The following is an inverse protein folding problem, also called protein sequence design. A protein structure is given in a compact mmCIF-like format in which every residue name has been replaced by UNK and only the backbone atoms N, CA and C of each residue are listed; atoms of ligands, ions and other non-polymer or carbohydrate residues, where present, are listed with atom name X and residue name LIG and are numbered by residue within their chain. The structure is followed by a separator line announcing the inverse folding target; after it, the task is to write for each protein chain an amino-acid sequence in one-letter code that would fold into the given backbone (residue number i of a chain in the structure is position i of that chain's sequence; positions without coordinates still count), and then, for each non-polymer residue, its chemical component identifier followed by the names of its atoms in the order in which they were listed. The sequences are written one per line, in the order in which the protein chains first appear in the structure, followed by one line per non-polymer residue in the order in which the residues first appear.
data_IF_094932272333
#
_entry.id   IF_094932272333
#
_cell.length_a   1.000
_cell.length_b   1.000
_cell.length_c   1.000
_cell.angle_alpha   90.00
_cell.angle_beta   90.00
_cell.angle_gamma   90.00
#
_symmetry.space_group_name_H-M   'P 1'
#
loop_
_entity.id
_entity.type
_entity.pdbx_description
1 polymer ?
#
# COMPACT_ATOMS: atom_id res chain seq x y z
N UNK A 1 10.70 17.78 1.00
CA UNK A 1 9.65 18.11 0.02
C UNK A 1 10.07 17.50 -1.27
N UNK A 2 8.97 16.94 -1.59
CA UNK A 2 8.91 15.84 -2.90
C UNK A 2 8.24 16.94 -4.06
N UNK A 3 9.01 16.81 -5.01
CA UNK A 3 8.64 17.84 -6.08
C UNK A 3 8.18 16.62 -7.44
N UNK A 4 6.67 16.17 -7.20
CA UNK A 4 5.93 15.44 -7.66
C UNK A 4 4.97 15.63 -8.96
N UNK A 5 4.74 14.77 -10.26
CA UNK A 5 3.85 15.23 -11.30
C UNK A 5 2.48 15.17 -10.88
N UNK A 6 2.08 16.30 -11.80
CA UNK A 6 0.89 16.76 -11.05
C UNK A 6 -0.71 15.76 -11.71
N UNK A 7 -1.46 15.10 -10.87
CA UNK A 7 -2.61 14.39 -11.23
C UNK A 7 -3.60 14.86 -11.72
N UNK A 8 -4.18 14.13 -12.79
CA UNK A 8 -5.04 14.90 -13.72
C UNK A 8 -6.02 13.75 -13.82
N UNK A 9 -7.45 13.99 -14.65
CA UNK A 9 -8.24 13.05 -14.65
C UNK A 9 -8.02 12.00 -15.61
N UNK A 10 -8.37 10.83 -15.81
CA UNK A 10 -7.96 9.70 -16.72
C UNK A 10 -6.36 9.16 -15.84
N UNK A 11 -5.87 10.16 -15.29
CA UNK A 11 -4.22 9.21 -15.08
C UNK A 11 -4.87 8.12 -14.05
N UNK A 12 -3.56 7.32 -13.95
CA UNK A 12 -3.77 5.66 -13.69
C UNK A 12 -4.06 5.78 -12.24
N UNK A 13 -4.19 5.09 -11.56
CA UNK A 13 -4.33 4.57 -10.30
C UNK A 13 -4.21 2.76 -10.27
N UNK A 14 -3.18 2.55 -9.60
CA UNK A 14 -2.65 0.94 -8.96
C UNK A 14 -2.49 0.61 -7.50
N UNK A 15 -2.79 -0.38 -7.53
CA UNK A 15 -2.37 -1.36 -6.05
C UNK A 15 -0.84 -1.49 -6.11
N UNK A 16 -0.34 -1.89 -5.10
CA UNK A 16 1.06 -2.45 -4.32
C UNK A 16 0.82 -4.05 -5.11
N UNK A 17 1.55 -4.98 -5.01
CA UNK A 17 1.60 -5.82 -5.08
C UNK A 17 1.87 -6.52 -3.89
N UNK A 18 1.12 -5.78 -2.41
CA UNK A 18 1.26 -6.97 -1.15
C UNK A 18 0.79 -7.63 -0.91
N UNK A 19 0.19 -8.10 -1.43
CA UNK A 19 -1.10 -9.28 -0.85
C UNK A 19 -0.05 -10.83 -1.77
N UNK A 20 0.66 -10.22 -2.79
CA UNK A 20 1.66 -11.88 -3.63
C UNK A 20 2.81 -11.62 -2.44
N UNK A 21 3.13 -10.16 -2.25
CA UNK A 21 4.84 -10.27 -1.01
C UNK A 21 4.57 -10.96 0.27
N UNK A 22 2.98 -10.97 0.84
CA UNK A 22 2.34 -11.74 2.15
C UNK A 22 2.53 -13.10 1.70
N UNK A 23 1.85 -14.06 0.81
CA UNK A 23 2.07 -15.27 0.31
C UNK A 23 3.44 -15.75 0.11
N UNK A 24 4.47 -14.87 -1.12
CA UNK A 24 5.97 -15.17 -1.13
C UNK A 24 6.27 -15.29 0.13
N UNK A 25 5.85 -14.86 1.47
CA UNK A 25 6.84 -14.31 2.56
C UNK A 25 6.32 -15.71 3.88
N UNK A 26 5.46 -16.01 3.47
CA UNK A 26 4.57 -17.08 4.04
C UNK A 26 4.49 -18.38 3.67
N UNK A 27 4.96 -18.84 2.52
CA UNK A 27 5.36 -19.84 0.99
C UNK A 27 7.10 -20.39 2.20
N UNK A 28 7.86 -19.37 1.80
CA UNK A 28 9.44 -18.71 1.50
C UNK A 28 9.65 -19.29 3.33
N UNK A 29 8.99 -18.67 3.83
CA UNK A 29 9.23 -18.92 5.60
C UNK A 29 8.83 -20.42 5.77
N UNK A 30 8.20 -20.72 5.68
CA UNK A 30 7.36 -22.22 6.47
C UNK A 30 8.75 -23.09 5.45
N UNK A 31 9.23 -22.80 4.00
CA UNK A 31 10.32 -23.86 3.94
C UNK A 31 11.24 -23.68 4.38
N UNK A 32 11.95 -22.76 4.43
CA UNK A 32 12.91 -22.52 5.29
C UNK A 32 13.16 -22.68 6.48
N UNK A 33 11.50 -22.25 7.29
CA UNK A 33 11.46 -23.23 8.54
C UNK A 33 11.80 -24.41 8.72
N UNK A 34 11.04 -25.24 7.87
CA UNK A 34 10.85 -26.71 7.55
C UNK A 34 12.32 -27.25 7.79
N UNK A 35 13.27 -26.29 6.41
CA UNK A 35 14.92 -26.81 6.85
C UNK A 35 15.36 -26.71 8.09
N UNK A 36 15.53 -26.22 8.04
CA UNK A 36 16.61 -25.62 9.40
C UNK A 36 15.94 -26.92 10.91
N UNK A 37 14.37 -26.45 11.11
CA UNK A 37 14.31 -27.57 11.31
C UNK A 37 14.67 -29.06 11.17
N UNK A 38 14.69 -29.63 10.07
CA UNK A 38 15.18 -30.88 9.62
C UNK A 38 16.75 -30.77 10.27
N UNK A 39 17.45 -30.00 9.56
CA UNK A 39 19.07 -29.59 9.81
C UNK A 39 19.24 -29.71 11.70
N UNK A 40 18.68 -29.13 11.96
CA UNK A 40 18.98 -28.64 13.50
C UNK A 40 18.04 -29.60 14.46
N UNK A 41 17.64 -30.56 14.29
CA UNK A 41 17.13 -30.98 15.34
C UNK A 41 15.86 -30.85 16.07
N UNK A 42 15.31 -29.84 15.72
CA UNK A 42 14.80 -28.56 16.20
C UNK A 42 15.13 -27.66 17.15
N UNK A 43 16.40 -28.02 17.61
CA UNK A 43 16.83 -27.28 18.80
C UNK A 43 17.54 -25.22 17.93
N UNK A 44 16.80 -25.14 16.55
CA UNK A 44 16.70 -23.74 16.50
C UNK A 44 15.41 -23.05 16.44
N UNK A 45 14.44 -24.16 16.18
CA UNK A 45 13.23 -23.64 15.92
C UNK A 45 12.31 -22.73 16.68
N UNK A 46 12.64 -22.83 18.04
CA UNK A 46 11.98 -21.69 18.60
C UNK A 46 12.29 -20.32 18.25
N UNK A 47 14.12 -19.84 17.60
CA UNK A 47 14.34 -19.01 17.23
C UNK A 47 14.27 -18.62 15.95
N UNK A 48 13.54 -19.52 15.27
CA UNK A 48 12.96 -19.57 13.44
C UNK A 48 11.63 -18.86 13.89
N UNK A 49 11.05 -19.55 15.17
CA UNK A 49 9.49 -19.30 14.72
C UNK A 49 9.26 -17.88 15.49
N UNK A 50 10.16 -18.03 16.36
CA UNK A 50 10.22 -16.23 16.98
C UNK A 50 10.66 -14.86 16.27
N UNK A 51 11.53 -15.60 15.24
CA UNK A 51 11.80 -14.69 14.06
C UNK A 51 10.24 -14.30 13.13
N UNK A 52 9.82 -15.14 12.97
CA UNK A 52 8.60 -15.61 11.90
C UNK A 52 7.56 -15.06 12.61
N UNK A 53 7.29 -14.97 13.38
CA UNK A 53 6.34 -14.45 14.72
C UNK A 53 6.84 -13.12 14.83
N UNK A 54 7.60 -12.65 15.07
CA UNK A 54 8.16 -10.86 15.27
C UNK A 54 8.17 -10.42 13.50
N UNK A 55 8.56 -11.12 12.69
CA UNK A 55 7.93 -10.61 11.58
C UNK A 55 7.10 -10.19 11.03
N UNK A 56 5.61 -10.59 11.65
CA UNK A 56 4.66 -10.43 11.39
C UNK A 56 3.52 -9.28 12.32
N UNK A 57 3.99 -8.41 13.27
CA UNK A 57 4.27 -7.78 14.30
C UNK A 57 4.15 -6.09 14.04
N UNK A 58 3.83 -5.62 12.97
CA UNK A 58 4.32 -4.31 12.23
C UNK A 58 3.80 -3.90 10.83
N UNK A 59 2.25 -4.46 10.29
CA UNK A 59 1.46 -4.20 8.96
C UNK A 59 2.25 -5.02 7.86
N UNK A 60 2.68 -6.40 8.27
CA UNK A 60 2.93 -7.65 7.55
C UNK A 60 4.50 -7.18 6.52
N UNK A 61 5.16 -8.31 6.82
CA UNK A 61 6.29 -7.98 5.25
C UNK A 61 5.89 -7.79 4.35
N UNK A 62 4.53 -8.15 3.91
CA UNK A 62 3.95 -8.55 2.71
C UNK A 62 3.49 -6.77 1.87
N UNK A 63 2.73 -5.67 3.29
CA UNK A 63 2.56 -4.14 2.85
C UNK A 63 4.30 -3.77 3.01
N UNK A 64 4.64 -4.21 3.88
CA UNK A 64 5.86 -2.96 3.80
C UNK A 64 7.09 -3.38 2.22
N UNK A 65 7.07 -4.68 1.58
CA UNK A 65 7.71 -5.40 0.54
C UNK A 65 6.79 -4.53 -0.40
N UNK A 66 5.99 -4.91 -0.32
CA UNK A 66 4.64 -4.56 -1.06
C UNK A 66 4.93 -2.98 -1.86
N UNK A 67 4.93 -1.79 -0.64
CA UNK A 67 5.21 -0.44 -0.55
C UNK A 67 6.22 -0.14 -1.27
N UNK A 68 7.44 -1.00 -1.22
CA UNK A 68 8.70 -0.19 -1.88
C UNK A 68 8.82 0.08 -3.00
N UNK A 69 9.34 1.14 -3.83
CA UNK A 69 9.39 1.80 -4.96
C UNK A 69 9.97 0.56 -6.34
N UNK A 70 10.45 -0.67 -5.43
CA UNK A 70 10.91 -1.73 -6.57
C UNK A 70 10.06 -2.55 -6.64
N UNK A 71 9.06 -2.92 -5.72
CA UNK A 71 7.56 -3.62 -5.87
C UNK A 71 6.71 -3.26 -6.92
N UNK A 72 6.17 -4.22 -8.00
CA UNK A 72 5.38 -4.29 -9.56
C UNK A 72 4.23 -3.55 -8.40
N UNK A 73 3.55 -3.04 -9.70
CA UNK A 73 2.20 -2.35 -9.54
C UNK A 73 1.72 -2.95 -10.32
N UNK A 74 0.35 -3.09 -10.25
CA UNK A 74 -0.67 -3.19 -11.36
C UNK A 74 -2.13 -2.16 -11.52
N UNK A 75 -2.21 -1.65 -12.70
CA UNK A 75 -3.39 -0.80 -12.50
C UNK A 75 -4.57 -1.22 -12.35
N UNK A 76 -5.64 -0.79 -11.41
CA UNK A 76 -6.79 -1.17 -11.47
C UNK A 76 -7.86 -0.11 -11.72
N UNK A 77 -7.71 1.17 -12.11
CA UNK A 77 -8.34 1.96 -12.62
C UNK A 77 -7.74 3.22 -13.00
N UNK A 78 -8.60 4.20 -13.08
CA UNK A 78 -8.18 5.43 -13.40
C UNK A 78 -8.78 6.44 -12.50
N UNK A 79 -8.72 7.97 -12.41
CA UNK A 79 -8.72 8.85 -11.72
C UNK A 79 -10.07 9.33 -12.53
N UNK A 80 -10.85 9.93 -11.72
CA UNK A 80 -12.17 10.51 -12.37
C UNK A 80 -13.03 11.72 -11.81
N UNK A 81 -13.38 12.39 -12.36
CA UNK A 81 -14.19 13.55 -11.93
C UNK A 81 -12.95 14.79 -11.09
N UNK A 82 -12.55 15.41 -11.75
CA UNK A 82 -11.46 16.53 -11.56
C UNK A 82 -11.70 18.07 -11.27
N UNK A 83 -10.95 18.63 -11.27
CA UNK A 83 -11.84 20.06 -10.72
C UNK A 83 -12.80 20.65 -12.53
N UNK A 84 -13.65 21.84 -11.98
CA UNK A 84 -14.12 22.08 -12.99
C UNK A 84 -13.74 23.34 -13.58
N UNK A 85 -12.61 23.80 -13.57
CA UNK A 85 -12.31 25.39 -14.02
C UNK A 85 -10.60 25.19 -14.07
N UNK A 86 -9.78 23.98 -13.11
CA UNK A 86 -8.33 24.11 -13.38
C UNK A 86 -7.91 22.98 -14.21
N UNK A 87 -7.07 23.05 -15.07
CA UNK A 87 -6.85 21.96 -16.40
C UNK A 87 -5.38 22.20 -16.42
N UNK A 88 -4.90 20.72 -16.12
CA UNK A 88 -3.39 20.57 -16.47
C UNK A 88 -3.02 19.94 -17.92
N UNK A 89 -2.79 20.58 -18.68
CA UNK A 89 -2.48 19.80 -20.28
C UNK A 89 -3.84 19.89 -20.92
N UNK A 90 -4.64 20.44 -20.12
CA UNK A 90 -6.32 20.02 -20.98
C UNK A 90 -6.82 19.11 -20.50
N UNK A 91 -6.57 18.10 -18.96
CA UNK A 91 -7.39 17.25 -18.64
C UNK A 91 -7.24 17.91 -17.13
N UNK A 92 -8.82 18.02 -16.73
CA UNK A 92 -9.22 18.50 -14.97
C UNK A 92 -8.29 17.87 -14.39
N UNK A 93 -7.53 18.72 -13.28
CA UNK A 93 -6.80 18.76 -11.66
C UNK A 93 -7.52 17.98 -10.92
N UNK A 94 -6.37 17.20 -10.36
CA UNK A 94 -7.15 16.14 -9.57
C UNK A 94 -6.77 17.03 -7.79
N UNK A 95 -7.74 16.41 -6.96
CA UNK A 95 -8.05 17.67 -5.71
C UNK A 95 -8.69 15.98 -4.54
N UNK A 96 -7.31 16.05 -3.63
CA UNK A 96 -7.52 15.27 -2.69
C UNK A 96 -9.05 15.83 -1.87
N UNK A 97 -9.46 14.81 -0.90
CA UNK A 97 -11.06 15.21 -0.12
C UNK A 97 -11.98 15.11 -1.39
N UNK A 98 -12.18 15.42 -2.56
CA UNK A 98 -13.35 15.70 -3.50
C UNK A 98 -13.30 15.04 -4.61
N UNK A 99 -12.26 14.89 -5.19
CA UNK A 99 -11.87 13.82 -6.51
C UNK A 99 -11.85 12.61 -6.35
N UNK A 100 -12.45 11.45 -7.17
CA UNK A 100 -12.05 10.32 -6.77
C UNK A 100 -11.73 9.74 -8.10
N UNK A 101 -11.13 7.88 -7.69
CA UNK A 101 -10.71 7.06 -8.70
C UNK A 101 -12.49 5.82 -8.63
N UNK A 102 -12.24 5.31 -9.84
CA UNK A 102 -13.07 4.04 -10.08
C UNK A 102 -12.11 3.45 -9.70
N UNK A 103 -11.86 2.60 -8.78
CA UNK A 103 -10.97 1.31 -8.35
C UNK A 103 -11.21 -0.55 -9.21
N UNK A 104 -10.92 -1.26 -9.24
CA UNK A 104 -11.26 -2.29 -10.19
C UNK A 104 -11.61 -3.27 -8.60
N UNK A 105 -10.60 -3.10 -7.79
CA UNK A 105 -10.33 -4.68 -7.05
C UNK A 105 -11.06 -4.01 -5.95
N UNK A 106 -11.29 -3.22 -5.08
CA UNK A 106 -11.71 -2.64 -3.65
C UNK A 106 -13.69 -2.63 -3.98
N UNK A 107 -13.95 -2.96 -5.05
CA UNK A 107 -15.18 -3.03 -4.97
C UNK A 107 -15.91 -1.93 -6.30
N UNK A 108 -16.86 -1.67 -7.04
CA UNK A 108 -17.10 -0.54 -8.45
C UNK A 108 -18.16 0.63 -7.71
N UNK A 109 -17.34 1.15 -6.41
CA UNK A 109 -17.28 2.19 -5.21
C UNK A 109 -16.16 3.17 -5.87
N UNK A 110 -16.29 4.45 -6.14
CA UNK A 110 -15.46 5.24 -6.32
C UNK A 110 -14.82 5.97 -4.62
N UNK A 111 -13.47 5.94 -5.24
CA UNK A 111 -12.72 6.13 -4.21
C UNK A 111 -11.78 7.29 -4.02
N UNK A 112 -12.59 7.99 -2.70
CA UNK A 112 -11.96 9.66 -2.85
C UNK A 112 -10.18 9.66 -2.87
N UNK A 113 -9.85 10.40 -3.39
CA UNK A 113 -8.45 10.52 -3.13
C UNK A 113 -7.85 11.27 -1.70
N UNK A 114 -7.09 10.31 -1.25
CA UNK A 114 -6.93 10.72 0.20
C UNK A 114 -5.73 11.73 0.73
N UNK A 115 -5.25 12.02 -0.75
CA UNK A 115 -3.58 12.82 -0.27
C UNK A 115 -3.58 13.99 -1.21
N UNK A 116 -2.84 14.95 -0.91
CA UNK A 116 -2.31 15.96 -1.87
C UNK A 116 -1.13 16.40 -1.17
N UNK A 117 -0.71 17.81 -2.00
CA UNK A 117 -0.04 18.30 -1.44
C UNK A 117 -0.59 19.50 -0.31
N UNK A 118 0.29 19.66 0.67
CA UNK A 118 0.06 20.99 2.30
C UNK A 118 0.13 22.33 1.55
N UNK A 119 0.95 22.35 0.77
CA UNK A 119 1.24 23.79 -0.11
C UNK A 119 0.55 24.52 -1.38
N UNK A 120 0.18 23.42 -2.09
CA UNK A 120 -0.38 23.90 -3.34
C UNK A 120 -2.04 23.41 -3.45
N UNK A 121 -2.76 24.16 -3.79
CA UNK A 121 -4.23 23.98 -3.53
C UNK A 121 -5.05 24.45 -4.93
N UNK A 122 -5.88 23.26 -5.29
CA UNK A 122 -6.70 23.87 -7.00
C UNK A 122 -8.57 23.85 -6.00
N UNK A 123 -9.07 24.87 -6.16
CA UNK A 123 -10.39 25.23 -5.81
C UNK A 123 -10.57 25.32 -3.92
N UNK A 124 -9.16 25.38 -3.09
CA UNK A 124 -8.95 25.30 -1.92
C UNK A 124 -8.66 23.90 -1.25
N UNK A 125 -8.26 23.08 -1.97
CA UNK A 125 -8.27 21.53 -1.59
C UNK A 125 -6.66 21.22 -1.95
N UNK A 126 -6.21 20.41 -1.40
CA UNK A 126 -4.64 19.78 -1.74
C UNK A 126 -4.78 19.32 -3.42
N UNK A 127 -3.55 19.91 -4.16
CA UNK A 127 -3.46 19.21 -5.20
C UNK A 127 -2.62 17.67 -5.27
N UNK A 128 -3.79 17.23 -5.20
CA UNK A 128 -3.11 15.78 -6.04
C UNK A 128 -2.06 15.29 -6.88
N UNK A 129 -0.91 14.29 -6.75
CA UNK A 129 0.02 14.17 -7.60
C UNK A 129 0.63 12.75 -7.89
N UNK A 130 1.15 12.19 -8.49
CA UNK A 130 1.74 10.98 -8.65
C UNK A 130 2.50 9.92 -7.08
N UNK A 131 1.95 9.21 -6.50
CA UNK A 131 2.43 8.54 -5.35
C UNK A 131 0.93 8.58 -4.46
N UNK A 132 0.68 10.06 -4.33
CA UNK A 132 -0.39 10.10 -3.54
C UNK A 132 -1.47 9.13 -3.42
N UNK A 133 -2.21 9.04 -2.49
CA UNK A 133 -2.80 7.61 -1.82
C UNK A 133 -4.67 8.35 -2.02
N UNK A 134 -5.35 7.27 -2.72
CA UNK A 134 -6.69 7.25 -2.43
C UNK A 134 -7.00 6.44 -1.21
N UNK A 135 -8.68 6.62 -0.58
CA UNK A 135 -9.28 6.27 0.57
C UNK A 135 -8.56 4.50 0.53
N UNK A 136 -8.66 3.56 -0.94
CA UNK A 136 -8.83 2.53 -0.92
C UNK A 136 -7.55 2.15 -0.45
N UNK A 137 -6.10 2.98 -0.34
CA UNK A 137 -4.53 2.81 -0.54
C UNK A 137 -4.86 2.47 -1.78
N UNK A 138 -4.80 2.30 -2.95
CA UNK A 138 -4.52 2.52 -4.59
C UNK A 138 -3.57 4.28 -4.80
N UNK A 139 -2.40 4.02 -5.54
CA UNK A 139 -1.94 4.90 -5.63
C UNK A 139 -1.75 5.91 -7.16
N UNK A 140 -1.86 7.02 -6.98
CA UNK A 140 -1.45 7.62 -8.66
C UNK A 140 -0.45 7.16 -9.17
N UNK A 141 -0.55 6.11 -9.84
CA UNK A 141 0.56 5.98 -10.92
C UNK A 141 1.18 6.62 -12.08
N UNK A 142 -0.30 7.19 -12.87
CA UNK A 142 0.58 8.10 -14.07
C UNK A 142 0.15 9.83 -13.69
N UNK A 143 0.36 10.72 -14.45
CA UNK A 143 1.05 12.21 -14.06
C UNK A 143 1.41 13.02 -15.20
N UNK A 144 0.95 14.14 -15.03
CA UNK A 144 1.72 14.83 -15.91
C UNK A 144 3.17 14.86 -16.38
N UNK A 145 3.51 14.89 -17.64
CA UNK A 145 4.85 14.67 -18.22
C UNK A 145 5.67 16.37 -17.84
N UNK A 146 5.18 17.54 -17.23
CA UNK A 146 6.04 18.56 -17.43
C UNK A 146 5.15 19.41 -16.09
N UNK A 147 4.12 18.90 -15.80
CA UNK A 147 3.41 20.08 -14.38
C UNK A 147 3.95 19.44 -13.25
N UNK A 148 4.72 20.00 -12.35
CA UNK A 148 5.29 19.26 -10.84
C UNK A 148 4.50 20.11 -10.11
N UNK A 149 4.26 19.36 -8.72
CA UNK A 149 3.56 20.36 -7.74
C UNK A 149 4.06 19.48 -6.70
N UNK A 150 4.96 20.77 -5.79
CA UNK A 150 5.68 20.95 -4.95
C UNK A 150 4.86 20.90 -3.53
N UNK A 151 5.49 20.25 -2.40
CA UNK A 151 5.43 20.52 -1.39
C UNK A 151 5.07 18.81 -0.71
N UNK A 152 5.16 18.82 1.20
CA UNK A 152 5.16 17.78 1.56
C UNK A 152 3.95 16.94 1.36
N UNK A 153 3.38 15.91 1.51
CA UNK A 153 2.23 15.09 1.15
C UNK A 153 1.29 15.35 2.54
N UNK A 154 0.16 15.72 2.95
CA UNK A 154 -1.17 15.88 3.49
C UNK A 154 -2.07 14.76 2.85
N UNK A 155 -2.35 14.09 4.79
CA UNK A 155 -4.20 13.33 4.30
C UNK A 155 -5.12 13.79 4.73
N UNK A 156 -5.81 13.72 3.86
CA UNK A 156 -6.93 14.47 3.78
C UNK A 156 -8.34 13.95 4.75
N UNK A 157 -8.23 12.37 4.20
CA UNK A 157 -9.36 11.28 4.60
C UNK A 157 -8.48 10.01 5.11
N UNK A 158 -9.41 9.31 5.82
CA UNK A 158 -8.91 8.20 5.72
C UNK A 158 -8.32 7.22 4.93
N UNK A 159 -7.31 6.39 5.22
CA UNK A 159 -7.10 5.67 4.23
C UNK A 159 -7.04 3.97 4.49
N UNK A 160 -7.95 3.22 4.18
CA UNK A 160 -7.74 1.95 4.39
C UNK A 160 -6.41 0.97 4.29
N UNK A 161 -5.96 0.65 4.77
CA UNK A 161 -4.55 -0.43 4.22
C UNK A 161 -5.23 -1.81 3.29
N UNK A 162 -4.15 -1.59 2.26
CA UNK A 162 -4.43 -2.66 1.41
C UNK A 162 -4.81 -4.16 1.59
N UNK A 163 -3.70 -4.30 3.09
CA UNK A 163 -4.01 -5.52 3.83
C UNK A 163 -4.78 -5.30 5.42
N UNK A 164 -5.98 -6.03 5.00
CA UNK A 164 -7.04 -5.33 6.45
C UNK A 164 -6.35 -6.26 7.89
N UNK A 165 -6.29 -5.05 8.63
CA UNK A 165 -5.14 -5.23 10.10
C UNK A 165 -5.58 -6.50 10.95
N UNK A 166 -6.76 -7.17 10.58
CA UNK A 166 -7.40 -8.39 11.28
C UNK A 166 -6.07 -9.30 10.38
N UNK A 167 -6.10 -9.68 8.93
CA UNK A 167 -5.12 -10.27 8.42
C UNK A 167 -4.31 -10.11 9.18
N UNK A 168 -3.43 -9.38 9.14
CA UNK A 168 -1.90 -8.86 9.73
C UNK A 168 -1.83 -9.68 11.45
N UNK A 169 -3.14 -9.44 12.40
CA UNK A 169 -2.85 -9.98 13.49
C UNK A 169 -3.25 -11.43 13.63
N UNK A 170 -4.03 -11.84 13.10
CA UNK A 170 -4.56 -13.36 12.88
C UNK A 170 -3.14 -14.13 11.83
N UNK A 171 -2.35 -13.76 11.33
CA UNK A 171 -0.95 -14.35 10.90
C UNK A 171 0.14 -14.26 11.91
N UNK A 172 0.04 -12.79 12.86
CA UNK A 172 1.11 -13.03 13.91
C UNK A 172 0.00 -14.19 15.24
N UNK A 173 -0.71 -14.14 15.35
CA UNK A 173 -1.50 -15.41 16.79
C UNK A 173 -1.34 -16.78 15.76
N UNK A 174 -1.25 -16.87 14.65
CA UNK A 174 -0.60 -17.90 13.86
C UNK A 174 0.74 -17.92 14.45
N UNK A 175 1.50 -17.39 14.06
CA UNK A 175 3.33 -17.52 14.01
C UNK A 175 3.27 -17.78 15.86
N UNK A 176 3.31 -16.73 16.29
CA UNK A 176 3.10 -16.79 17.84
C UNK A 176 2.25 -18.14 18.61
N UNK A 177 1.28 -18.57 18.22
CA UNK A 177 0.90 -19.99 18.22
C UNK A 177 2.17 -21.28 17.98
N UNK A 178 2.69 -20.83 16.57
CA UNK A 178 3.47 -22.39 16.52
C UNK A 178 4.37 -22.24 17.06
N UNK A 179 4.96 -21.10 17.07
CA UNK A 179 6.57 -20.81 18.36
C UNK A 179 6.05 -21.45 19.78
N UNK A 180 5.22 -21.09 20.47
CA UNK A 180 4.53 -21.59 21.29
C UNK A 180 4.69 -23.19 21.77
N UNK A 181 4.38 -23.95 20.61
CA UNK A 181 3.56 -25.25 20.11
C UNK A 181 5.43 -25.96 20.37
N UNK A 182 6.13 -24.90 19.08
CA UNK A 182 7.63 -25.55 19.45
C UNK A 182 8.20 -25.63 20.58
N UNK A 183 8.00 -24.29 21.58
CA UNK A 183 8.80 -24.17 22.69
C UNK A 183 8.67 -25.05 23.62
N UNK A 184 7.16 -26.19 23.39
CA UNK A 184 7.01 -26.93 24.02
C UNK A 184 7.39 -28.39 24.14
N UNK A 185 7.58 -28.56 22.68
CA UNK A 185 8.22 -29.37 21.85
C UNK A 185 9.51 -30.34 22.01
N UNK A 186 9.92 -29.39 23.01
CA UNK A 186 11.74 -30.10 23.73
C UNK A 186 11.56 -29.92 25.31
#
# INVERSE_FOLDING_TARGET
MADLAAARELDEIAHTASQGWMIAGLVGGAIIGAAIIAVTGGTAAVAVAAVAAGASAGGGLGEVLGSMSWAPRHVTGVLVGGSPNVYINGRAAIRAHLSFGECAEDGPAKKVVAQGSAKVYINDLPAARINDLLACSAEIHSGSPNVIIGGDTEQTDEIEPEIPAWVNWTLLAVGAGAAAVLARLR
#
